data_IF_019946895294
#
_entry.id   IF_019946895294
#
_cell.length_a   1.000
_cell.length_b   1.000
_cell.length_c   1.000
_cell.angle_alpha   90.00
_cell.angle_beta   90.00
_cell.angle_gamma   90.00
#
_symmetry.space_group_name_H-M   'P 1'
#
loop_
_entity.id
_entity.type
_entity.pdbx_description
1 polymer ?
#
# COMPACT_ATOMS: atom_id res chain seq x y z
N UNK A 1 6.15 15.07 17.00
CA UNK A 1 4.86 15.45 15.49
C UNK A 1 6.16 15.53 14.37
N UNK A 2 6.03 14.93 13.66
CA UNK A 2 6.65 15.20 12.37
C UNK A 2 5.88 16.07 11.64
N UNK A 3 6.50 17.36 10.72
CA UNK A 3 5.57 18.27 9.99
C UNK A 3 5.02 17.07 9.45
N UNK A 4 3.75 17.67 8.87
CA UNK A 4 2.92 17.25 7.70
C UNK A 4 3.50 17.47 6.71
N UNK A 5 3.70 16.82 5.67
CA UNK A 5 3.81 17.41 3.86
C UNK A 5 3.48 18.33 3.37
N UNK A 6 3.42 19.38 3.23
CA UNK A 6 2.19 20.52 2.64
C UNK A 6 1.76 20.16 1.43
N UNK A 7 2.48 18.62 0.95
CA UNK A 7 2.42 18.36 -0.53
C UNK A 7 0.90 17.56 -0.14
N UNK A 8 0.59 16.83 0.63
CA UNK A 8 -0.60 16.45 1.00
C UNK A 8 -1.95 17.00 1.35
N UNK A 9 -1.72 18.10 1.66
CA UNK A 9 -3.11 18.51 1.44
C UNK A 9 -3.57 19.22 -0.11
N UNK A 10 -2.32 19.74 -0.75
CA UNK A 10 -2.65 19.82 -2.33
C UNK A 10 -3.20 18.80 -2.91
N UNK A 11 -2.59 17.67 -2.93
CA UNK A 11 -3.21 16.66 -3.43
C UNK A 11 -4.23 16.02 -3.00
N UNK A 12 -4.76 15.87 -1.82
CA UNK A 12 -5.95 15.79 -0.96
C UNK A 12 -7.42 17.09 -1.79
N UNK A 13 -6.83 17.73 -1.79
CA UNK A 13 -7.55 19.82 -2.28
C UNK A 13 -7.63 18.89 -4.00
N UNK A 14 -7.07 18.45 -4.73
CA UNK A 14 -7.39 17.94 -5.83
C UNK A 14 -8.36 17.36 -6.67
N UNK A 15 -8.69 16.04 -5.40
CA UNK A 15 -9.72 15.39 -6.15
C UNK A 15 -10.87 15.30 -4.87
N UNK A 16 -10.97 16.33 -3.74
CA UNK A 16 -11.90 16.65 -2.98
C UNK A 16 -12.66 17.78 -2.61
N UNK A 17 -11.52 19.02 -3.34
CA UNK A 17 -11.76 20.43 -2.94
C UNK A 17 -11.62 20.73 -1.79
N UNK A 18 -11.79 22.58 -2.07
CA UNK A 18 -11.59 22.77 -0.72
C UNK A 18 -12.63 23.51 0.33
N UNK A 19 -13.05 22.69 1.23
CA UNK A 19 -14.74 22.60 2.17
C UNK A 19 -14.07 22.19 3.59
N UNK A 20 -15.20 23.14 4.09
CA UNK A 20 -15.00 22.34 5.66
C UNK A 20 -14.97 21.18 5.89
N UNK A 21 -16.03 19.98 4.95
CA UNK A 21 -15.85 18.49 5.28
C UNK A 21 -15.05 18.20 4.59
N UNK A 22 -14.40 18.59 3.45
CA UNK A 22 -12.82 18.16 2.77
C UNK A 22 -11.80 18.26 3.83
N UNK A 23 -11.72 19.15 4.48
CA UNK A 23 -10.46 19.64 5.93
C UNK A 23 -10.67 18.80 7.46
N UNK A 24 -11.86 18.28 7.68
CA UNK A 24 -12.54 17.23 8.76
C UNK A 24 -12.50 15.93 8.21
N UNK A 25 -12.37 15.48 6.53
CA UNK A 25 -12.17 14.00 6.32
C UNK A 25 -10.35 14.35 6.24
N UNK A 26 -9.74 14.80 5.74
CA UNK A 26 -8.60 14.82 5.52
C UNK A 26 -7.87 15.09 7.03
N UNK A 27 -8.47 15.80 7.78
CA UNK A 27 -7.91 15.91 9.16
C UNK A 27 -7.86 14.24 9.95
N UNK A 28 -8.70 13.55 9.78
CA UNK A 28 -9.45 12.41 10.55
C UNK A 28 -8.31 11.50 9.44
N UNK A 29 -7.92 11.61 8.13
CA UNK A 29 -7.07 10.58 7.70
C UNK A 29 -5.79 10.79 8.14
N UNK A 30 -5.21 12.18 8.22
CA UNK A 30 -3.82 12.27 8.38
C UNK A 30 -3.50 11.68 10.05
N UNK A 31 -4.60 11.69 11.01
CA UNK A 31 -4.64 11.60 12.05
C UNK A 31 -4.61 10.07 12.57
N UNK A 32 -5.09 9.39 11.47
CA UNK A 32 -5.20 7.66 11.73
C UNK A 32 -3.81 7.12 10.74
N UNK A 33 -3.67 7.56 9.70
CA UNK A 33 -2.06 7.69 8.96
C UNK A 33 -0.98 8.02 10.27
N UNK A 34 -0.73 8.93 11.12
CA UNK A 34 0.21 9.37 12.27
C UNK A 34 -0.06 8.83 13.23
N UNK A 35 -0.58 7.60 13.52
CA UNK A 35 -1.01 6.26 14.79
C UNK A 35 0.06 6.01 15.44
N UNK A 36 0.40 6.31 16.48
CA UNK A 36 1.79 5.54 17.21
C UNK A 36 2.37 4.15 16.88
N UNK A 37 1.06 3.15 16.40
CA UNK A 37 1.50 1.84 16.34
C UNK A 37 1.71 1.71 14.75
N UNK A 38 2.28 2.71 14.08
CA UNK A 38 2.78 2.81 12.77
C UNK A 38 3.96 3.21 12.66
N UNK A 39 4.49 2.16 12.25
CA UNK A 39 6.46 2.14 12.16
C UNK A 39 6.41 2.24 10.65
N UNK A 40 5.91 1.72 9.87
CA UNK A 40 5.44 1.74 7.97
C UNK A 40 4.68 2.23 7.84
N UNK A 41 3.22 1.67 7.77
CA UNK A 41 2.20 2.06 6.96
C UNK A 41 1.35 3.49 7.70
N UNK A 42 2.60 4.37 7.08
CA UNK A 42 2.42 5.72 8.13
C UNK A 42 2.35 6.85 6.77
N UNK A 43 1.99 8.03 6.91
CA UNK A 43 2.10 9.06 6.04
C UNK A 43 3.26 9.04 5.21
N UNK A 44 4.56 8.52 5.18
CA UNK A 44 5.66 8.50 4.40
C UNK A 44 5.20 7.13 3.32
N UNK A 45 4.39 5.99 3.58
CA UNK A 45 4.07 5.34 3.02
C UNK A 45 2.65 5.54 2.42
N UNK A 46 1.86 5.96 2.50
CA UNK A 46 0.76 7.03 2.13
C UNK A 46 1.70 8.03 0.48
N UNK A 47 2.52 8.71 0.99
CA UNK A 47 3.24 9.68 0.04
C UNK A 47 3.72 8.66 -1.02
N UNK A 48 4.10 8.02 -0.45
CA UNK A 48 5.31 6.95 -1.18
C UNK A 48 4.14 6.26 -2.49
N UNK A 49 3.27 5.76 -2.34
CA UNK A 49 2.11 5.28 -2.93
C UNK A 49 1.43 6.21 -3.87
N UNK A 50 1.28 7.32 -3.38
CA UNK A 50 0.54 8.24 -4.60
C UNK A 50 2.14 8.70 -5.21
N UNK A 51 3.02 9.18 -4.76
CA UNK A 51 4.26 9.16 -5.86
C UNK A 51 4.25 9.02 -6.68
N UNK A 52 4.12 7.44 -6.41
CA UNK A 52 3.84 5.97 -7.46
C UNK A 52 3.48 5.69 -8.38
N UNK A 53 2.24 6.35 -8.02
CA UNK A 53 0.70 6.58 -8.89
C UNK A 53 0.87 7.32 -9.65
N UNK A 54 1.66 8.83 -9.57
CA UNK A 54 1.87 9.51 -10.57
C UNK A 54 2.77 9.31 -11.68
N UNK A 55 3.62 8.70 -10.85
CA UNK A 55 5.25 8.03 -12.21
C UNK A 55 4.52 7.02 -12.94
N UNK A 56 3.89 6.40 -12.85
CA UNK A 56 3.58 5.49 -13.38
C UNK A 56 1.74 5.43 -14.10
N UNK A 57 1.06 6.97 -13.95
CA UNK A 57 0.14 7.57 -14.75
C UNK A 57 0.63 7.22 -16.18
N UNK A 58 -0.50 7.34 -16.99
CA UNK A 58 -0.15 7.49 -18.18
C UNK A 58 -0.87 8.81 -18.09
N UNK A 59 -0.05 9.89 -19.72
CA UNK A 59 -0.72 11.18 -19.90
C UNK A 59 -2.10 11.49 -19.99
N UNK A 60 -2.63 12.32 -19.01
CA UNK A 60 -4.18 12.17 -19.25
C UNK A 60 -5.22 11.26 -18.68
N UNK A 61 -3.89 10.45 -18.14
CA UNK A 61 -4.96 9.03 -17.30
C UNK A 61 -5.61 9.91 -16.23
N UNK A 62 -7.26 9.66 -16.20
CA UNK A 62 -7.73 9.20 -14.97
C UNK A 62 -7.26 8.80 -13.82
N UNK A 63 -7.03 9.53 -12.69
CA UNK A 63 -6.37 8.50 -11.78
C UNK A 63 -7.09 9.06 -10.01
N UNK A 64 -8.31 10.07 -10.06
CA UNK A 64 -8.94 10.17 -9.35
C UNK A 64 -9.00 8.94 -8.20
N UNK A 65 -9.88 8.10 -8.59
CA UNK A 65 -10.24 6.56 -7.94
C UNK A 65 -9.23 6.10 -7.46
N UNK A 66 -7.78 5.83 -8.34
CA UNK A 66 -6.84 5.05 -7.47
C UNK A 66 -6.02 6.35 -6.58
N UNK A 67 -6.01 7.14 -6.26
CA UNK A 67 -5.06 8.24 -5.70
C UNK A 67 -6.22 8.00 -4.01
N UNK A 68 -7.67 8.42 -4.66
CA UNK A 68 -8.66 8.33 -3.54
C UNK A 68 -8.44 6.68 -2.69
N UNK A 69 -8.23 5.67 -3.44
CA UNK A 69 -8.34 4.38 -3.00
C UNK A 69 -6.88 4.56 -2.16
N UNK A 70 -5.77 4.75 -2.57
CA UNK A 70 -4.15 5.12 -2.26
C UNK A 70 -4.40 5.89 -0.70
N UNK A 71 -5.39 6.95 -0.45
CA UNK A 71 -5.98 7.77 0.79
C UNK A 71 -6.54 6.88 1.98
N UNK A 72 -7.04 5.74 1.10
CA UNK A 72 -7.91 5.12 2.37
C UNK A 72 -7.48 3.57 2.69
N UNK A 73 -6.61 3.23 1.62
CA UNK A 73 -6.63 1.52 1.69
C UNK A 73 -6.46 0.88 3.41
N UNK A 74 -5.35 1.70 3.89
CA UNK A 74 -4.62 1.22 4.93
C UNK A 74 -4.92 2.47 6.46
N UNK A 75 -5.88 3.14 5.90
CA UNK A 75 -6.64 4.40 7.00
C UNK A 75 -7.69 3.41 8.41
N UNK A 76 -7.65 2.55 8.48
CA UNK A 76 -7.85 1.69 9.54
C UNK A 76 -6.73 0.34 9.40
N UNK A 77 -6.37 0.84 10.57
CA UNK A 77 -5.06 -0.44 10.60
C UNK A 77 -4.75 -0.91 11.69
N UNK A 78 -4.72 -2.13 12.27
CA UNK A 78 -3.97 -2.58 13.67
C UNK A 78 -3.93 -4.76 12.91
N UNK A 79 -2.27 -4.33 13.01
CA UNK A 79 -1.90 -5.74 12.95
C UNK A 79 -2.34 -6.75 13.20
N UNK A 80 -3.40 -7.12 14.32
CA UNK A 80 -3.92 -7.61 15.22
C UNK A 80 -5.38 -8.37 14.57
N UNK A 81 -5.97 -7.39 13.69
CA UNK A 81 -7.20 -7.76 13.31
C UNK A 81 -7.10 -8.52 11.53
N UNK A 82 -7.90 -8.82 11.03
CA UNK A 82 -7.73 -8.90 9.52
C UNK A 82 -9.05 -8.39 8.76
N UNK A 83 -9.67 -7.82 9.11
CA UNK A 83 -10.75 -7.17 8.59
C UNK A 83 -10.29 -5.71 8.30
N UNK A 84 -8.90 -5.11 8.13
CA UNK A 84 -8.60 -3.78 8.02
C UNK A 84 -8.96 -3.09 6.71
N UNK A 85 -9.03 -3.74 5.95
CA UNK A 85 -9.14 -3.39 4.49
C UNK A 85 -10.58 -3.24 3.94
N UNK A 86 -11.46 -3.75 4.94
CA UNK A 86 -12.85 -3.82 4.52
C UNK A 86 -13.59 -2.43 5.41
N UNK A 87 -12.80 -2.60 6.73
CA UNK A 87 -13.15 -1.65 7.69
C UNK A 87 -12.57 -0.37 7.18
N UNK A 88 -11.48 0.03 6.03
CA UNK A 88 -10.74 0.84 5.18
C UNK A 88 -11.78 0.89 4.46
N UNK A 89 -12.38 0.32 3.63
CA UNK A 89 -13.31 0.56 2.42
C UNK A 89 -14.74 1.32 2.94
N UNK A 90 -15.61 0.77 4.16
CA UNK A 90 -16.65 1.27 4.84
C UNK A 90 -16.20 2.58 5.74
N UNK A 91 -14.87 3.12 5.96
CA UNK A 91 -14.72 4.29 6.25
C UNK A 91 -14.67 5.56 4.83
N UNK A 92 -13.85 4.91 3.78
CA UNK A 92 -14.00 5.50 2.42
C UNK A 92 -15.57 5.66 1.84
N UNK A 93 -16.48 4.78 1.51
CA UNK A 93 -17.81 5.18 1.99
C UNK A 93 -18.36 5.74 2.52
N UNK A 94 -18.46 6.38 3.69
CA UNK A 94 -18.82 7.33 4.80
C UNK A 94 -18.23 8.65 4.16
N UNK A 95 -16.63 8.64 4.03
CA UNK A 95 -16.12 9.91 4.24
C UNK A 95 -16.57 10.49 3.04
N UNK A 96 -16.28 9.72 1.19
CA UNK A 96 -16.41 10.31 0.24
C UNK A 96 -17.90 10.75 -0.05
N UNK A 97 -19.35 9.53 0.68
CA UNK A 97 -20.59 10.35 0.65
C UNK A 97 -20.43 11.48 0.97
N UNK A 98 -19.89 11.94 2.13
CA UNK A 98 -20.31 13.55 3.38
C UNK A 98 -19.67 14.63 2.22
N UNK A 99 -18.51 13.89 1.28
CA UNK A 99 -18.26 14.74 0.61
C UNK A 99 -18.80 14.95 -1.12
N UNK A 100 -19.69 14.11 -1.24
CA UNK A 100 -20.58 14.16 -2.42
C UNK A 100 -20.09 13.82 -3.92
N UNK A 101 -19.05 12.75 -3.63
CA UNK A 101 -18.55 12.53 -4.78
C UNK A 101 -19.84 11.73 -5.23
N UNK A 102 -19.68 11.30 -6.64
CA UNK A 102 -20.60 10.53 -7.46
C UNK A 102 -20.33 9.11 -6.76
N UNK A 103 -22.08 8.19 -6.88
CA UNK A 103 -22.08 6.88 -6.28
C UNK A 103 -20.70 5.76 -6.95
N UNK A 104 -20.73 5.86 -8.30
CA UNK A 104 -19.66 5.42 -8.92
C UNK A 104 -18.03 4.97 -8.82
N UNK A 105 -17.94 6.88 -8.52
CA UNK A 105 -16.07 6.17 -8.34
C UNK A 105 -16.32 6.28 -6.69
N UNK A 106 -17.39 6.23 -5.85
CA UNK A 106 -17.07 5.47 -4.63
C UNK A 106 -16.80 4.39 -4.41
N UNK A 107 -18.42 3.86 -5.63
CA UNK A 107 -17.84 2.02 -5.32
C UNK A 107 -16.23 1.38 -6.16
N UNK A 108 -16.09 2.20 -7.15
CA UNK A 108 -14.57 2.37 -7.52
C UNK A 108 -13.35 2.09 -6.25
N UNK A 109 -13.41 3.36 -5.87
CA UNK A 109 -12.42 3.58 -4.63
C UNK A 109 -12.40 2.13 -3.66
N UNK A 110 -13.85 2.10 -3.34
CA UNK A 110 -14.31 0.50 -2.59
C UNK A 110 -13.24 -0.65 -3.14
N UNK A 111 -13.73 -1.01 -4.32
CA UNK A 111 -13.33 -1.87 -4.78
C UNK A 111 -12.23 -2.03 -4.74
N UNK A 112 -11.10 -0.93 -5.12
CA UNK A 112 -9.34 -1.01 -5.36
C UNK A 112 -9.44 -0.90 -3.71
N UNK A 113 -9.51 -0.76 -2.34
CA UNK A 113 -9.35 -1.05 -1.02
C UNK A 113 -9.73 -2.48 -1.02
N UNK A 114 -10.53 -3.14 -1.26
CA UNK A 114 -10.81 -4.33 -1.24
C UNK A 114 -9.57 -5.43 -2.08
N UNK A 115 -9.09 -4.85 -3.05
CA UNK A 115 -8.15 -5.63 -3.94
C UNK A 115 -6.92 -5.86 -3.19
N UNK A 116 -6.85 -5.03 -2.21
CA UNK A 116 -5.28 -4.71 -1.28
C UNK A 116 -5.14 -5.70 -0.20
N UNK A 117 -6.60 -6.57 0.07
CA UNK A 117 -6.39 -7.15 1.29
C UNK A 117 -4.93 -8.75 0.77
N UNK A 118 -5.45 -9.02 -0.19
CA UNK A 118 -4.64 -10.32 -1.17
C UNK A 118 -3.47 -9.77 -2.36
N UNK A 119 -3.78 -8.36 -2.45
CA UNK A 119 -2.93 -7.98 -3.71
C UNK A 119 -2.57 -9.22 -5.06
N UNK A 120 -3.81 -9.56 -5.14
CA UNK A 120 -3.61 -11.03 -6.62
C UNK A 120 -4.97 -9.94 -7.55
N UNK A 121 -4.67 -9.22 -7.94
CA UNK A 121 -5.43 -8.09 -9.44
C UNK A 121 -5.33 -9.23 -10.29
N UNK A 122 -6.33 -9.28 -11.20
CA UNK A 122 -6.28 -10.05 -12.72
C UNK A 122 -5.69 -9.50 -13.09
N UNK A 123 -4.50 -10.13 -13.71
CA UNK A 123 -3.70 -9.18 -15.05
C UNK A 123 -4.64 -8.93 -16.13
N UNK A 124 -6.00 -9.24 -16.35
CA UNK A 124 -6.85 -8.36 -17.10
C UNK A 124 -7.95 -7.27 -16.15
N UNK A 125 -7.76 -6.74 -15.15
CA UNK A 125 -8.27 -6.30 -14.05
C UNK A 125 -8.24 -4.44 -14.97
N UNK A 126 -8.97 -3.72 -14.84
CA UNK A 126 -8.91 -2.27 -15.00
C UNK A 126 -7.62 -1.64 -14.36
N UNK A 127 -6.76 -1.19 -15.31
CA UNK A 127 -5.47 -0.63 -15.55
C UNK A 127 -5.53 0.18 -13.82
N UNK A 128 -6.44 0.61 -13.34
CA UNK A 128 -6.69 1.22 -12.05
C UNK A 128 -6.28 0.30 -10.74
N UNK A 129 -6.71 -1.09 -10.86
CA UNK A 129 -6.26 -1.90 -10.02
C UNK A 129 -4.84 -2.65 -10.00
N UNK A 130 -4.74 -2.41 -11.18
CA UNK A 130 -3.07 -2.95 -11.95
C UNK A 130 -2.21 -1.59 -10.89
N UNK A 131 -2.71 -0.53 -11.62
CA UNK A 131 -2.09 1.15 -10.65
C UNK A 131 -1.67 0.81 -9.21
N UNK A 132 -2.80 0.87 -8.86
CA UNK A 132 -3.01 0.44 -7.21
C UNK A 132 -1.90 -0.48 -6.67
N UNK A 133 -2.10 -1.48 -7.25
CA UNK A 133 -1.65 -3.18 -7.27
C UNK A 133 0.06 -2.51 -6.81
N UNK A 134 0.43 -2.20 -8.33
CA UNK A 134 2.01 -1.87 -8.27
C UNK A 134 2.45 -0.60 -7.35
N UNK A 135 1.52 0.41 -7.66
CA UNK A 135 2.08 1.21 -6.63
C UNK A 135 2.64 0.86 -4.96
N UNK A 136 1.60 0.12 -4.56
CA UNK A 136 1.69 -0.19 -2.92
C UNK A 136 2.69 -0.89 -2.83
N UNK A 137 2.62 -2.15 -3.82
CA UNK A 137 4.47 -3.32 -3.63
C UNK A 137 5.40 -2.26 -4.01
N UNK A 138 5.36 -1.19 -4.45
CA UNK A 138 6.47 -0.39 -5.47
C UNK A 138 7.70 -0.32 -4.40
N UNK A 139 7.57 -0.58 -2.60
CA UNK A 139 8.77 -0.28 -1.78
C UNK A 139 9.23 -1.81 -1.82
N UNK A 140 8.77 -3.03 -2.36
CA UNK A 140 9.73 -4.42 -2.22
C UNK A 140 10.91 -4.16 -3.27
N UNK A 141 10.39 -2.70 -4.43
CA UNK A 141 11.64 -2.77 -5.45
C UNK A 141 12.37 -1.37 -5.38
N UNK A 142 12.55 -0.71 -4.25
CA UNK A 142 13.52 0.62 -3.49
C UNK A 142 14.69 -0.29 -3.20
N UNK A 143 16.01 0.76 -3.37
CA UNK A 143 16.98 0.68 -2.60
C UNK A 143 17.34 0.16 -1.71
N UNK A 144 18.07 -0.95 -1.30
CA UNK A 144 18.23 -1.69 -0.38
C UNK A 144 17.80 -1.15 0.79
N UNK A 145 18.38 -0.20 0.99
CA UNK A 145 18.95 0.79 2.72
C UNK A 145 17.29 1.43 2.77
N UNK A 146 16.62 1.18 1.59
CA UNK A 146 15.11 1.88 2.07
C UNK A 146 14.24 0.76 2.02
N UNK A 147 14.23 -0.87 1.43
CA UNK A 147 13.91 -2.22 2.01
C UNK A 147 14.39 -2.66 3.62
N UNK A 148 15.04 -2.03 3.76
CA UNK A 148 15.65 -2.36 5.01
C UNK A 148 14.71 -1.39 6.21
N UNK A 149 14.32 -0.56 6.22
CA UNK A 149 13.74 0.16 7.07
C UNK A 149 12.42 -0.14 6.88
N UNK A 150 11.56 -0.28 5.78
CA UNK A 150 10.77 -1.08 5.55
C UNK A 150 10.35 -2.17 6.43
N UNK A 151 11.58 -3.23 5.87
CA UNK A 151 11.30 -4.20 6.48
C UNK A 151 11.39 -4.24 8.52
N UNK A 152 12.47 -3.39 8.93
CA UNK A 152 12.27 -3.31 9.97
C UNK A 152 10.75 -2.54 10.83
N UNK A 153 10.22 -1.74 9.95
CA UNK A 153 9.04 -0.74 10.29
C UNK A 153 8.26 -2.37 10.48
N UNK A 154 7.77 -2.22 9.62
CA UNK A 154 7.12 -3.71 9.46
C UNK A 154 7.17 -4.70 10.88
N UNK A 155 8.50 -5.32 10.96
CA UNK A 155 8.57 -5.92 12.26
C UNK A 155 8.23 -5.45 13.30
N UNK A 156 8.39 -4.30 13.57
CA UNK A 156 7.84 -3.25 14.40
C UNK A 156 6.48 -3.08 14.74
N UNK A 157 5.34 -3.11 13.92
CA UNK A 157 4.18 -3.09 14.30
C UNK A 157 3.77 -4.41 14.26
N UNK A 158 4.05 -5.65 13.98
CA UNK A 158 4.14 -6.78 14.75
C UNK A 158 4.68 -7.43 15.75
N UNK A 159 5.49 -5.96 16.55
CA UNK A 159 6.39 -6.79 17.64
C UNK A 159 5.44 -7.69 18.78
N UNK A 160 3.96 -7.69 18.50
CA UNK A 160 3.36 -8.27 19.49
C UNK A 160 3.56 -9.78 19.49
N UNK A 161 4.36 -10.19 18.01
CA UNK A 161 4.31 -11.52 17.24
C UNK A 161 5.21 -11.81 17.78
N UNK A 162 5.66 -13.05 18.28
CA UNK A 162 7.04 -13.99 18.55
C UNK A 162 7.78 -14.10 17.59
N UNK A 163 9.20 -13.70 17.75
CA UNK A 163 10.12 -13.39 16.20
C UNK A 163 10.11 -14.70 15.56
N UNK A 164 10.02 -16.19 15.95
CA UNK A 164 9.59 -17.51 15.14
C UNK A 164 8.59 -17.51 14.45
N UNK A 165 7.47 -17.04 14.92
CA UNK A 165 6.37 -16.52 14.25
C UNK A 165 5.85 -15.48 13.22
N UNK A 166 6.40 -14.80 13.78
CA UNK A 166 6.90 -13.44 12.46
C UNK A 166 7.88 -14.28 11.34
N UNK A 167 8.47 -15.07 11.53
CA UNK A 167 9.55 -15.29 10.84
C UNK A 167 8.99 -16.32 9.94
N UNK A 168 8.24 -17.04 10.58
CA UNK A 168 7.34 -18.25 9.48
C UNK A 168 6.67 -17.45 8.79
N UNK A 169 5.55 -16.46 9.39
CA UNK A 169 4.49 -16.26 8.38
C UNK A 169 5.63 -15.07 7.18
N UNK A 170 6.34 -14.43 7.97
CA UNK A 170 7.22 -13.63 6.63
C UNK A 170 7.90 -14.70 5.50
N UNK A 171 8.73 -15.67 5.89
CA UNK A 171 8.69 -16.53 4.92
C UNK A 171 7.76 -17.05 3.70
N UNK A 172 6.40 -16.93 4.16
CA UNK A 172 5.96 -17.33 3.92
C UNK A 172 4.90 -16.63 2.59
N UNK A 173 5.19 -15.08 3.24
CA UNK A 173 4.65 -13.84 2.15
C UNK A 173 5.40 -14.10 1.54
N UNK A 174 7.22 -13.81 1.69
CA UNK A 174 8.02 -13.87 0.62
C UNK A 174 8.24 -14.48 -0.30
N UNK A 175 8.04 -15.95 -0.05
CA UNK A 175 7.71 -17.12 -1.21
C UNK A 175 6.81 -17.17 -2.11
N UNK A 176 5.82 -16.65 -1.47
CA UNK A 176 4.82 -16.01 -2.93
C UNK A 176 4.96 -15.16 -3.65
N UNK A 177 5.56 -14.01 -2.85
CA UNK A 177 6.10 -12.82 -4.13
C UNK A 177 7.19 -13.33 -5.26
N UNK A 178 7.85 -14.25 -4.45
CA UNK A 178 9.02 -14.85 -5.58
C UNK A 178 8.41 -15.93 -6.66
N UNK A 179 7.66 -16.72 -5.84
CA UNK A 179 6.88 -17.57 -6.98
C UNK A 179 6.67 -16.97 -8.32
N UNK A 180 5.19 -15.67 -7.87
CA UNK A 180 4.99 -15.29 -8.70
C UNK A 180 5.67 -15.06 -10.27
N UNK A 181 5.12 -15.35 -11.30
CA UNK A 181 6.26 -15.22 -12.78
C UNK A 181 6.48 -13.08 -12.66
N UNK A 182 5.42 -12.60 -12.40
CA UNK A 182 5.72 -11.35 -12.31
C UNK A 182 4.89 -10.37 -11.34
N UNK A 183 6.05 -9.53 -10.15
CA UNK A 183 5.32 -9.27 -8.78
C UNK A 183 4.68 -7.54 -9.42
N UNK A 184 4.82 -6.82 -10.90
CA UNK A 184 4.44 -6.35 -11.23
C UNK A 184 3.56 -6.44 -12.50
N UNK A 185 2.89 -5.82 -12.35
CA UNK A 185 1.82 -5.81 -13.41
C UNK A 185 1.64 -5.42 -14.52
N UNK A 186 2.11 -4.04 -14.32
CA UNK A 186 2.06 -2.91 -15.58
C UNK A 186 3.61 -3.15 -16.12
N UNK A 187 3.88 -2.84 -17.47
CA UNK A 187 4.96 -3.26 -17.79
C UNK A 187 5.98 -1.71 -17.24
N UNK A 188 5.60 -0.74 -17.21
CA UNK A 188 6.43 0.24 -16.56
C UNK A 188 7.21 0.11 -15.01
N UNK A 189 5.90 -0.43 -14.39
CA UNK A 189 6.22 -0.35 -13.09
C UNK A 189 7.29 -1.66 -13.20
N UNK A 190 7.01 -2.91 -13.83
CA UNK A 190 8.39 -4.30 -13.93
C UNK A 190 9.50 -3.21 -14.51
N UNK A 191 9.84 -2.69 -15.29
CA UNK A 191 10.92 -2.06 -15.80
C UNK A 191 11.36 -1.48 -15.19
N UNK A 192 11.11 -0.94 -14.24
CA UNK A 192 11.60 -0.31 -12.91
C UNK A 192 11.93 -0.50 -11.68
N UNK A 193 11.03 -1.84 -10.78
CA UNK A 193 10.82 -2.28 -9.25
C UNK A 193 11.64 -3.89 -9.62
N UNK A 194 11.16 -4.64 -10.77
CA UNK A 194 11.06 -6.19 -10.32
C UNK A 194 12.11 -6.44 -10.46
N UNK A 195 13.51 -6.41 -10.77
CA UNK A 195 14.84 -6.92 -10.85
C UNK A 195 15.26 -6.18 -8.98
N UNK A 196 14.85 -5.00 -8.61
CA UNK A 196 14.98 -4.91 -7.23
C UNK A 196 14.53 -5.59 -6.31
N UNK A 197 12.85 -5.57 -6.83
CA UNK A 197 12.30 -6.54 -5.58
C UNK A 197 12.23 -7.83 -5.56
N UNK A 198 12.73 -8.83 -6.72
CA UNK A 198 13.55 -9.80 -6.43
C UNK A 198 14.74 -10.38 -5.62
N UNK A 199 15.19 -9.26 -6.01
CA UNK A 199 17.06 -9.24 -5.51
C UNK A 199 16.82 -9.07 -3.72
N UNK A 200 15.63 -7.61 -3.56
CA UNK A 200 15.59 -7.71 -2.14
C UNK A 200 14.44 -8.75 -1.55
N UNK A 201 14.05 -9.60 -1.54
CA UNK A 201 12.71 -10.68 -1.38
C UNK A 201 14.02 -11.63 -1.29
N UNK A 202 15.03 -11.86 -2.05
CA UNK A 202 15.46 -13.05 -2.31
C UNK A 202 16.79 -12.81 -0.78
N UNK A 203 17.32 -11.54 -0.70
CA UNK A 203 18.21 -11.17 0.27
C UNK A 203 17.54 -11.64 1.61
N UNK A 204 16.15 -11.06 1.94
CA UNK A 204 15.33 -11.22 2.77
C UNK A 204 15.27 -12.54 3.49
N UNK A 205 15.02 -13.23 2.13
CA UNK A 205 14.83 -14.86 3.00
C UNK A 205 16.21 -15.48 3.11
N UNK A 206 17.20 -15.20 2.90
CA UNK A 206 18.67 -15.69 2.99
C UNK A 206 18.77 -15.20 4.07
N UNK A 207 18.51 -14.40 4.90
CA UNK A 207 18.59 -13.49 6.47
C UNK A 207 17.92 -14.80 7.26
N UNK A 208 16.69 -15.05 7.04
CA UNK A 208 15.73 -16.00 7.51
C UNK A 208 15.92 -17.60 7.53
N UNK A 209 17.21 -17.30 6.63
CA UNK A 209 17.73 -18.93 6.12
C UNK A 209 16.67 -19.87 5.53
N UNK A 210 15.99 -19.47 4.74
CA UNK A 210 15.02 -20.08 3.77
C UNK A 210 15.41 -20.56 2.62
N UNK A 211 17.06 -20.17 2.30
CA UNK A 211 17.33 -21.37 1.07
C UNK A 211 17.58 -22.62 1.70
N UNK A 212 18.30 -23.03 3.00
CA UNK A 212 18.78 -24.26 3.57
C UNK A 212 18.02 -25.18 3.15
N UNK A 213 16.62 -25.47 2.53
CA UNK A 213 15.57 -26.67 3.30
C UNK A 213 15.09 -27.36 1.71
N UNK A 214 15.81 -26.56 0.56
CA UNK A 214 15.08 -26.93 -0.90
C UNK A 214 16.27 -28.04 -1.24
N UNK A 215 17.45 -28.32 -0.30
CA UNK A 215 18.65 -28.73 -1.16
C UNK A 215 18.65 -30.62 -0.40
N UNK A 216 17.78 -30.82 0.51
CA UNK A 216 17.43 -32.18 0.86
C UNK A 216 16.21 -32.95 0.53
N UNK A 217 15.63 -32.74 -0.78
CA UNK A 217 14.46 -33.69 -0.86
C UNK A 217 14.31 -33.97 -2.23
#
# INVERSE_FOLDING_TARGET
MSPEPPQLWDDWVVECGDSDTSREVWSDLVRRWSGPHRAYHNLHHLLHVLTVIDELAREHEDVCAVRLAAWFHDAVYDPRETDNETRSADLADTALGSLRLSPDLVRQVRELILMTERHEPDPQADRSHLLLHDADLAILGVPAARYLRYVNGVRAEYAHIPDDQFREGRIAILREFADRERIYLLPEARRRYETAARTNIAAELRVYGADEHDSES
#
